data_IF_250776579092
#
_entry.id   IF_250776579092
#
_cell.length_a   1.000
_cell.length_b   1.000
_cell.length_c   1.000
_cell.angle_alpha   90.00
_cell.angle_beta   90.00
_cell.angle_gamma   90.00
#
_symmetry.space_group_name_H-M   'P 1'
#
loop_
_entity.id
_entity.type
_entity.pdbx_description
1 polymer ?
#
# COMPACT_ATOMS: atom_id res chain seq x y z
N UNK A 1 -21.33 -22.47 10.06
CA UNK A 1 -20.10 -21.81 9.93
C UNK A 1 -20.68 -21.06 8.91
N UNK A 2 -20.67 -19.48 8.89
CA UNK A 2 -21.14 -18.73 8.65
C UNK A 2 -19.75 -18.12 8.03
N UNK A 3 -19.83 -17.29 6.68
CA UNK A 3 -18.76 -16.58 5.98
C UNK A 3 -17.90 -15.82 6.34
N UNK A 4 -17.26 -15.43 6.92
CA UNK A 4 -16.95 -14.01 7.52
C UNK A 4 -16.39 -13.04 5.98
N UNK A 5 -16.81 -12.06 5.49
CA UNK A 5 -16.71 -11.46 4.67
C UNK A 5 -16.78 -9.71 4.79
N UNK A 6 -16.52 -8.69 3.93
CA UNK A 6 -16.48 -7.68 4.08
C UNK A 6 -16.45 -6.86 2.73
N UNK A 7 -17.69 -6.09 2.45
CA UNK A 7 -17.88 -5.42 1.51
C UNK A 7 -16.64 -4.51 0.89
N UNK A 8 -16.05 -4.51 -0.65
CA UNK A 8 -15.12 -3.21 -0.74
C UNK A 8 -15.97 -1.92 -1.37
N UNK A 9 -16.87 -2.31 -1.82
CA UNK A 9 -17.85 -0.58 -2.09
C UNK A 9 -17.68 0.15 -1.03
N UNK A 10 -17.35 1.48 -1.14
CA UNK A 10 -17.09 2.10 0.34
C UNK A 10 -15.41 1.96 0.77
N UNK A 11 -14.62 1.10 0.27
CA UNK A 11 -12.98 1.39 0.74
C UNK A 11 -12.68 3.23 0.23
N UNK A 12 -12.11 3.88 1.39
CA UNK A 12 -11.18 4.75 1.24
C UNK A 12 -9.90 4.78 0.96
N UNK A 13 -9.30 5.53 -0.28
CA UNK A 13 -7.99 5.53 -0.37
C UNK A 13 -7.25 6.71 -0.11
N UNK A 14 -6.76 7.07 1.35
CA UNK A 14 -5.90 8.36 1.31
C UNK A 14 -4.36 8.45 1.06
N UNK A 15 -4.21 9.92 0.75
CA UNK A 15 -2.51 9.59 0.72
C UNK A 15 -2.68 10.99 1.70
N UNK A 16 -1.26 10.96 2.12
CA UNK A 16 -0.50 12.46 2.59
C UNK A 16 -0.57 13.70 1.62
N UNK A 17 -1.27 15.02 1.63
CA UNK A 17 -0.45 15.91 0.57
C UNK A 17 0.76 16.45 1.49
N UNK A 18 1.84 16.67 1.01
CA UNK A 18 3.13 16.81 1.39
C UNK A 18 3.78 15.44 2.07
N UNK A 19 5.44 15.21 2.50
CA UNK A 19 6.11 13.98 2.86
C UNK A 19 5.81 13.42 3.86
N UNK A 20 6.00 12.34 4.72
CA UNK A 20 5.88 11.94 5.68
C UNK A 20 6.65 10.80 6.62
N UNK A 21 6.89 11.14 7.08
CA UNK A 21 8.09 10.17 8.41
C UNK A 21 7.47 9.01 9.05
N UNK A 22 6.10 9.06 9.40
CA UNK A 22 4.86 8.47 10.21
C UNK A 22 4.02 8.04 9.75
N UNK A 23 3.32 6.80 10.13
CA UNK A 23 2.67 6.02 9.42
C UNK A 23 1.13 6.46 9.13
N UNK A 24 0.79 7.56 10.59
CA UNK A 24 -0.46 8.42 10.53
C UNK A 24 -0.42 9.47 10.82
N UNK A 25 0.23 10.53 10.90
CA UNK A 25 0.88 11.65 11.47
C UNK A 25 -0.23 12.69 11.23
N UNK A 26 -0.27 12.98 13.11
CA UNK A 26 -1.57 13.54 13.60
C UNK A 26 -1.24 14.85 12.87
N UNK A 27 -2.27 15.41 11.95
CA UNK A 27 -2.38 16.58 11.76
C UNK A 27 -1.93 17.42 10.12
N UNK A 28 -1.69 15.87 8.99
CA UNK A 28 -1.45 15.78 8.21
C UNK A 28 -2.78 16.13 7.06
N UNK A 29 -2.74 16.89 5.85
CA UNK A 29 -3.73 16.70 5.11
C UNK A 29 -4.01 15.55 4.03
N UNK A 30 -4.72 15.08 4.15
CA UNK A 30 -5.12 13.72 3.76
C UNK A 30 -6.02 13.59 2.30
N UNK A 31 -5.17 13.52 1.35
CA UNK A 31 -6.10 13.33 -0.27
C UNK A 31 -6.86 12.55 -0.14
N UNK A 32 -8.21 12.38 -0.96
CA UNK A 32 -8.79 10.88 -1.27
C UNK A 32 -9.24 10.74 -2.30
N UNK A 33 -8.61 9.74 -2.55
CA UNK A 33 -8.96 9.13 -4.20
C UNK A 33 -9.61 7.86 -4.85
N UNK A 34 -10.69 7.78 -3.91
CA UNK A 34 -11.06 6.37 -3.97
C UNK A 34 -12.39 6.54 -5.70
N UNK A 35 -12.67 7.77 -5.77
CA UNK A 35 -13.53 7.53 -7.04
C UNK A 35 -12.94 6.94 -8.07
N UNK A 36 -11.09 7.04 -8.52
CA UNK A 36 -10.45 6.51 -9.21
C UNK A 36 -9.90 5.43 -8.98
N UNK A 37 -10.28 5.07 -7.55
CA UNK A 37 -9.16 3.85 -7.58
C UNK A 37 -9.74 2.32 -7.83
N UNK A 38 -9.54 1.69 -8.53
CA UNK A 38 -9.87 0.31 -8.47
C UNK A 38 -9.98 -0.44 -8.01
N UNK A 39 -8.66 -0.97 -7.67
CA UNK A 39 -7.84 -1.82 -7.07
C UNK A 39 -6.97 -1.78 -6.32
N UNK A 40 -7.05 -2.15 -5.16
CA UNK A 40 -6.00 -2.25 -4.20
C UNK A 40 -5.17 -3.78 -3.88
N UNK A 41 -3.77 -3.78 -4.15
CA UNK A 41 -3.31 -5.45 -3.73
C UNK A 41 -2.13 -5.18 -2.84
N UNK A 42 -1.85 -5.96 -1.95
CA UNK A 42 -0.91 -5.66 -0.70
C UNK A 42 -0.35 -6.59 -0.68
N UNK A 43 0.93 -7.42 -1.23
CA UNK A 43 1.65 -8.43 -0.87
C UNK A 43 2.78 -8.26 0.45
N UNK A 44 2.77 -8.62 1.70
CA UNK A 44 4.02 -8.60 2.44
C UNK A 44 4.92 -9.42 1.79
N UNK A 45 6.26 -8.59 2.41
CA UNK A 45 7.03 -9.03 2.09
C UNK A 45 7.40 -10.35 2.93
N UNK A 46 8.34 -11.79 1.87
CA UNK A 46 8.40 -12.30 2.90
C UNK A 46 10.05 -12.67 3.76
N UNK A 47 9.96 -13.22 4.99
CA UNK A 47 10.83 -13.35 5.52
C UNK A 47 12.27 -14.11 5.04
N UNK A 48 13.47 -13.76 4.82
CA UNK A 48 14.60 -15.00 4.33
C UNK A 48 14.81 -15.73 5.16
N UNK A 49 14.56 -17.12 5.00
CA UNK A 49 15.23 -18.34 5.74
C UNK A 49 16.62 -18.23 5.86
N UNK A 50 17.42 -17.22 7.43
CA UNK A 50 18.70 -17.83 7.35
C UNK A 50 18.75 -19.13 8.24
N UNK A 51 19.65 -20.15 7.01
CA UNK A 51 20.40 -21.25 7.80
C UNK A 51 21.03 -20.99 8.49
N UNK A 52 20.86 -21.98 10.51
CA UNK A 52 21.46 -21.91 10.93
C UNK A 52 22.38 -23.39 11.93
N UNK A 53 22.20 -23.85 10.67
CA UNK A 53 22.77 -25.28 10.61
C UNK A 53 24.12 -25.51 11.70
N UNK A 54 24.05 -26.21 12.40
CA UNK A 54 25.33 -26.41 13.26
C UNK A 54 26.32 -27.94 12.53
N UNK A 55 27.26 -27.94 13.10
CA UNK A 55 27.70 -29.76 12.74
C UNK A 55 27.33 -30.81 13.93
N UNK A 56 26.28 -30.31 14.96
CA UNK A 56 25.70 -30.67 15.76
C UNK A 56 24.42 -31.60 14.91
N UNK A 57 23.95 -30.35 14.23
CA UNK A 57 22.39 -30.60 14.17
C UNK A 57 22.61 -31.74 12.89
N UNK A 58 20.99 -32.57 13.27
CA UNK A 58 20.89 -33.82 12.11
C UNK A 58 19.89 -33.34 11.13
N UNK A 59 19.30 -32.11 10.93
CA UNK A 59 18.48 -31.67 10.06
C UNK A 59 18.70 -30.06 9.74
N UNK A 60 18.28 -30.00 8.64
CA UNK A 60 18.66 -28.16 8.29
C UNK A 60 17.53 -27.17 9.42
N UNK A 61 18.61 -26.71 10.06
CA UNK A 61 17.73 -25.63 10.82
C UNK A 61 17.84 -24.22 10.48
N UNK A 62 16.61 -23.69 10.08
CA UNK A 62 15.65 -22.59 9.65
C UNK A 62 15.45 -21.30 10.82
N UNK A 63 15.99 -20.27 11.11
CA UNK A 63 15.95 -19.18 11.75
C UNK A 63 15.05 -17.90 10.68
N UNK A 64 14.27 -17.25 11.45
CA UNK A 64 13.48 -15.96 10.25
C UNK A 64 14.33 -14.75 10.58
N UNK A 65 15.00 -14.23 9.35
CA UNK A 65 16.16 -13.07 8.91
C UNK A 65 15.15 -11.84 8.86
N UNK A 66 15.56 -10.96 8.54
CA UNK A 66 14.98 -9.62 8.57
C UNK A 66 13.99 -9.86 7.26
N UNK A 67 12.55 -8.82 7.46
CA UNK A 67 11.72 -9.34 6.22
C UNK A 67 11.84 -7.65 5.49
N UNK A 68 11.36 -8.84 4.25
CA UNK A 68 11.62 -7.50 3.16
C UNK A 68 10.70 -6.52 3.01
N UNK A 69 10.48 -5.83 2.60
CA UNK A 69 9.58 -4.58 2.58
C UNK A 69 8.57 -5.03 2.00
N UNK A 70 7.66 -4.97 2.29
CA UNK A 70 5.91 -5.44 1.34
C UNK A 70 5.75 -4.84 0.06
N UNK A 71 5.61 -5.13 -0.59
CA UNK A 71 4.67 -4.17 -1.71
C UNK A 71 2.98 -3.99 -2.07
N UNK A 72 2.51 -2.69 -2.55
CA UNK A 72 1.37 -2.68 -3.23
C UNK A 72 1.13 -2.56 -4.22
N UNK A 73 0.14 -2.80 -5.26
CA UNK A 73 -0.07 -2.13 -6.11
C UNK A 73 -1.27 -2.14 -6.18
N UNK A 74 -1.74 -0.38 -6.60
CA UNK A 74 -2.57 0.53 -6.59
C UNK A 74 -2.78 0.51 -8.28
N UNK A 75 -4.17 0.42 -8.69
CA UNK A 75 -4.37 0.42 -10.26
C UNK A 75 -5.81 1.02 -10.14
N UNK A 76 -5.57 2.41 -10.62
CA UNK A 76 -6.38 3.33 -11.32
C UNK A 76 -6.83 4.36 -11.88
N UNK A 77 -8.33 4.52 -12.07
CA UNK A 77 -8.34 4.93 -13.68
C UNK A 77 -7.75 6.50 -13.48
N UNK A 78 -7.19 6.91 -14.84
CA UNK A 78 -6.50 8.11 -15.29
C UNK A 78 -7.62 9.54 -15.32
N UNK A 79 -7.03 10.29 -14.19
CA UNK A 79 -8.13 11.20 -14.41
C UNK A 79 -7.90 12.81 -14.21
N UNK A 80 -7.49 14.08 -15.18
CA UNK A 80 -6.89 15.07 -15.09
C UNK A 80 -7.21 15.64 -13.92
N UNK A 81 -7.95 16.16 -13.19
CA UNK A 81 -8.46 16.50 -12.13
C UNK A 81 -8.09 15.83 -10.83
N UNK A 82 -7.55 14.54 -10.45
CA UNK A 82 -7.43 14.08 -9.20
C UNK A 82 -6.07 14.66 -8.75
N UNK A 83 -6.15 15.08 -7.48
CA UNK A 83 -5.29 15.40 -6.61
C UNK A 83 -3.90 14.66 -6.34
N UNK A 84 -4.56 13.45 -6.33
CA UNK A 84 -3.98 12.14 -5.87
C UNK A 84 -2.95 11.69 -6.76
N UNK A 85 -3.53 11.85 -8.18
CA UNK A 85 -2.39 11.59 -9.33
C UNK A 85 -1.10 12.49 -8.87
N UNK A 86 -1.12 13.71 -9.47
CA UNK A 86 -0.39 14.68 -9.04
C UNK A 86 0.99 14.56 -7.86
N UNK A 87 0.08 14.12 -6.83
CA UNK A 87 0.61 13.99 -5.64
C UNK A 87 1.54 12.62 -5.57
N UNK A 88 1.19 11.65 -6.72
CA UNK A 88 2.03 10.43 -6.43
C UNK A 88 3.25 10.20 -7.99
N UNK A 89 2.76 11.02 -8.27
CA UNK A 89 3.89 11.60 -9.63
C UNK A 89 5.12 12.30 -9.29
N UNK A 90 4.57 13.44 -8.13
CA UNK A 90 5.59 14.36 -6.99
C UNK A 90 6.31 13.43 -6.24
N UNK A 91 5.32 12.12 -6.13
CA UNK A 91 6.38 11.73 -4.67
C UNK A 91 7.78 10.80 -5.76
N UNK A 92 6.77 10.24 -6.74
CA UNK A 92 8.05 9.75 -7.31
C UNK A 92 8.97 10.05 -8.29
N UNK A 93 9.25 11.42 -8.90
CA UNK A 93 10.06 12.40 -8.89
C UNK A 93 10.83 12.39 -7.83
N UNK A 94 10.35 12.72 -6.57
CA UNK A 94 11.37 13.44 -5.46
C UNK A 94 11.43 12.03 -4.76
N UNK A 95 11.47 10.93 -4.87
CA UNK A 95 11.46 10.07 -3.75
C UNK A 95 11.40 9.83 -2.57
N UNK A 96 10.45 10.57 -2.70
CA UNK A 96 9.25 11.05 -1.26
C UNK A 96 8.53 10.16 -0.50
N UNK A 97 8.93 9.98 0.79
CA UNK A 97 8.05 8.88 1.26
C UNK A 97 6.74 9.32 2.01
N UNK A 98 5.86 8.63 2.05
CA UNK A 98 4.50 9.26 1.91
C UNK A 98 3.34 8.48 2.55
N UNK A 99 2.57 8.94 3.46
CA UNK A 99 1.68 7.84 4.21
C UNK A 99 0.54 7.86 3.57
N UNK A 100 -0.27 6.62 3.40
CA UNK A 100 -1.20 5.98 2.49
C UNK A 100 -2.25 5.57 3.66
N UNK A 101 -3.70 5.32 3.34
CA UNK A 101 -4.27 5.25 4.52
C UNK A 101 -5.67 4.52 3.90
N UNK A 102 -5.86 2.50 3.67
CA UNK A 102 -6.44 2.59 3.40
C UNK A 102 -7.81 2.17 4.22
N UNK A 103 -8.94 2.79 4.08
CA UNK A 103 -10.10 2.48 5.20
C UNK A 103 -11.50 1.60 4.61
N UNK A 104 -11.52 0.63 5.20
CA UNK A 104 -12.60 -0.25 4.32
C UNK A 104 -13.87 0.24 4.92
N UNK A 105 -15.24 -0.29 4.26
CA UNK A 105 -16.01 0.05 5.06
C UNK A 105 -17.04 0.05 6.41
N UNK A 106 -16.23 -1.51 6.89
CA UNK A 106 -16.35 -0.90 8.25
C UNK A 106 -15.55 -0.17 9.33
N UNK A 107 -15.05 0.52 8.69
CA UNK A 107 -13.84 1.44 9.49
C UNK A 107 -12.79 1.07 10.11
N UNK A 108 -12.36 -0.51 9.74
CA UNK A 108 -10.99 -0.84 10.25
C UNK A 108 -10.39 -0.64 8.38
N UNK A 109 -9.06 -1.42 8.72
CA UNK A 109 -8.11 -0.75 7.26
C UNK A 109 -6.72 -0.78 7.71
N UNK A 110 -5.61 -0.73 7.01
CA UNK A 110 -4.54 -0.13 6.78
C UNK A 110 -3.67 0.87 6.67
N UNK A 111 -2.74 1.57 7.35
CA UNK A 111 -2.19 2.44 7.20
C UNK A 111 -0.76 1.86 7.30
N UNK A 112 0.00 3.14 6.08
CA UNK A 112 1.54 2.25 5.88
C UNK A 112 2.40 3.06 5.34
N UNK A 113 2.99 3.73 5.60
CA UNK A 113 4.80 4.80 4.99
C UNK A 113 4.90 3.78 3.95
N UNK A 114 4.60 4.30 2.44
CA UNK A 114 5.56 3.82 0.83
C UNK A 114 5.97 4.84 0.63
N UNK A 115 7.45 4.57 -0.39
CA UNK A 115 7.37 5.09 -1.46
C UNK A 115 6.95 4.78 -3.16
N UNK A 116 6.65 5.57 -3.88
CA UNK A 116 6.48 5.52 -5.49
C UNK A 116 7.48 4.76 -5.80
N UNK A 117 7.51 3.49 -6.66
CA UNK A 117 8.53 2.92 -7.74
C UNK A 117 8.03 3.00 -8.89
N UNK A 118 7.14 2.95 -9.45
CA UNK A 118 7.12 2.94 -11.03
C UNK A 118 5.36 3.37 -10.41
N UNK A 119 5.62 4.01 -12.13
CA UNK A 119 4.09 4.32 -12.45
C UNK A 119 3.84 3.49 -13.85
N UNK A 120 3.00 3.60 -14.59
CA UNK A 120 2.58 3.56 -15.36
C UNK A 120 0.85 3.75 -16.42
N UNK A 121 0.99 3.75 -17.62
CA UNK A 121 -0.80 3.83 -17.74
C UNK A 121 -0.71 3.69 -18.96
N UNK A 122 -2.15 3.04 -19.29
CA UNK A 122 -2.57 2.27 -20.39
C UNK A 122 -3.66 3.11 -20.82
N UNK A 123 -3.84 2.69 -22.59
CA UNK A 123 -5.00 3.14 -23.34
C UNK A 123 -5.64 2.40 -24.51
N UNK A 124 -6.47 1.68 -24.25
CA UNK A 124 -7.30 1.13 -25.11
C UNK A 124 -8.47 1.94 -26.11
N UNK A 125 -8.95 1.75 -26.86
CA UNK A 125 -9.49 2.36 -28.21
C UNK A 125 -10.91 2.11 -27.59
N UNK A 126 -11.24 1.26 -26.65
CA UNK A 126 -12.59 1.18 -26.34
C UNK A 126 -12.81 0.77 -24.83
N UNK A 127 -12.24 1.27 -23.84
CA UNK A 127 -11.77 1.74 -22.70
C UNK A 127 -11.48 2.97 -22.24
N UNK A 128 -11.36 2.84 -20.53
CA UNK A 128 -10.73 4.40 -20.20
C UNK A 128 -9.44 4.31 -19.73
N UNK A 129 -8.42 5.56 -20.00
CA UNK A 129 -7.16 5.16 -19.36
C UNK A 129 -7.08 4.76 -17.91
N UNK A 130 -6.26 3.66 -17.96
CA UNK A 130 -5.75 3.36 -16.43
C UNK A 130 -4.65 3.30 -16.41
N UNK A 131 -4.12 3.96 -15.06
CA UNK A 131 -3.26 3.94 -14.28
C UNK A 131 -2.46 2.96 -12.89
N UNK A 132 -1.42 2.57 -13.00
CA UNK A 132 -0.90 1.48 -11.90
C UNK A 132 0.17 2.12 -11.41
N UNK A 133 -0.02 1.59 -10.14
CA UNK A 133 1.73 2.26 -9.36
C UNK A 133 1.96 1.17 -8.81
N UNK A 134 3.08 0.77 -8.12
CA UNK A 134 3.50 0.37 -7.62
C UNK A 134 4.14 0.88 -6.74
N UNK A 135 4.11 0.50 -5.36
CA UNK A 135 4.42 1.30 -4.40
C UNK A 135 5.49 0.06 -3.09
N UNK A 136 6.63 0.56 -2.27
CA UNK A 136 7.28 0.03 -1.67
C UNK A 136 7.05 0.10 -0.10
N UNK A 137 6.42 -0.69 0.65
CA UNK A 137 6.39 -0.05 1.70
C UNK A 137 7.84 -0.05 2.78
N UNK A 138 7.64 1.11 3.83
CA UNK A 138 9.16 1.35 5.01
C UNK A 138 8.26 0.74 5.70
N UNK A 139 8.66 -0.68 6.92
CA UNK A 139 8.58 -0.67 7.79
C UNK A 139 7.19 -1.32 7.60
N UNK A 140 6.44 -1.41 8.56
CA UNK A 140 5.06 -2.36 8.68
C UNK A 140 4.05 -1.51 8.59
N UNK A 141 2.66 -1.73 8.08
CA UNK A 141 1.67 -1.71 8.10
C UNK A 141 0.76 -2.10 9.56
N UNK A 142 0.29 -0.40 9.61
CA UNK A 142 -0.41 -0.02 11.06
C UNK A 142 -2.35 -0.72 10.67
N UNK A 143 -2.46 -1.68 11.53
CA UNK A 143 -3.84 -2.03 11.32
C UNK A 143 -4.56 -1.06 12.20
N UNK A 144 -5.57 -0.14 11.15
CA UNK A 144 -6.48 0.72 11.60
C UNK A 144 -7.82 -0.53 12.52
N UNK A 145 -8.48 -0.17 13.76
CA UNK A 145 -9.14 -0.75 14.51
C UNK A 145 -10.50 0.05 14.23
N UNK A 146 -11.83 0.04 13.90
CA UNK A 146 -12.78 0.67 14.13
C UNK A 146 -12.99 0.88 15.58
N UNK A 147 -12.73 1.99 16.31
CA UNK A 147 -13.84 2.51 17.27
C UNK A 147 -14.91 2.10 17.41
N UNK A 148 -15.26 1.10 18.26
CA UNK A 148 -16.83 1.09 18.37
C UNK A 148 -17.57 2.24 19.21
#
# INVERSE_FOLDING_TARGET
MSSKYEKTQGTKLSITDGPATEVDPIGATWLEGQCATREISYTGGQKSDIDVTTLCSTEQEMTNGLAAPGELSLTRNWAADDPVLDELETAYENDELRAFKVTFPSGNGYAFLAEVRQNSWSVATAGVVSASYTLRLKGKPQRIHATS
#
